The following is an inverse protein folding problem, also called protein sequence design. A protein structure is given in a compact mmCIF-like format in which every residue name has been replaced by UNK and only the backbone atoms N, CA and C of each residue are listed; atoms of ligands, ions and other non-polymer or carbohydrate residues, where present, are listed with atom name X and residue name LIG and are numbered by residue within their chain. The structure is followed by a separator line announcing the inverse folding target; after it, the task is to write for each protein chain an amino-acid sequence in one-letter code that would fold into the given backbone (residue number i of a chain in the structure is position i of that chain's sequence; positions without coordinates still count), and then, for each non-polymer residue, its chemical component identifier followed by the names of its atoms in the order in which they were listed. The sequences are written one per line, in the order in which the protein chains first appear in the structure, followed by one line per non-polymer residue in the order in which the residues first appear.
data_IF_007289782338
#
_entry.id   IF_007289782338
#
_cell.length_a   1.000
_cell.length_b   1.000
_cell.length_c   1.000
_cell.angle_alpha   90.00
_cell.angle_beta   90.00
_cell.angle_gamma   90.00
#
_symmetry.space_group_name_H-M   'P 1'
#
loop_
_entity.id
_entity.type
_entity.pdbx_description
1 polymer ?
#
# COMPACT_ATOMS: atom_id res chain seq x y z
N UNK A 1 19.27 7.00 -37.94
CA UNK A 1 18.47 6.87 -36.99
C UNK A 1 19.35 6.47 -35.60
N UNK A 2 19.16 7.61 -34.46
CA UNK A 2 19.72 7.31 -33.38
C UNK A 2 19.05 6.76 -32.57
N UNK A 3 18.84 5.56 -32.31
CA UNK A 3 18.46 4.94 -31.29
C UNK A 3 18.85 5.39 -29.85
N UNK A 4 18.08 6.86 -29.44
CA UNK A 4 18.18 7.18 -28.13
C UNK A 4 17.55 6.22 -26.88
N UNK A 5 19.57 5.86 -26.23
CA UNK A 5 19.16 5.08 -25.24
C UNK A 5 18.22 5.50 -24.20
N UNK A 6 17.49 4.63 -23.92
CA UNK A 6 16.32 4.59 -23.21
C UNK A 6 16.82 4.25 -21.78
N UNK A 7 17.42 5.00 -20.99
CA UNK A 7 17.77 4.44 -19.55
C UNK A 7 16.37 4.58 -19.12
N UNK A 8 16.39 3.36 -18.86
CA UNK A 8 14.64 3.22 -17.56
C UNK A 8 14.68 4.36 -15.91
N UNK A 9 13.98 4.81 -15.62
CA UNK A 9 14.30 5.12 -14.48
C UNK A 9 14.55 4.67 -13.57
N UNK A 10 15.06 4.93 -12.42
CA UNK A 10 15.64 3.74 -11.38
C UNK A 10 14.37 2.86 -11.02
N UNK A 11 15.03 1.08 -10.52
CA UNK A 11 14.01 1.02 -9.72
C UNK A 11 13.99 1.19 -8.47
N UNK A 12 12.37 1.33 -7.90
CA UNK A 12 12.03 1.51 -6.89
C UNK A 12 13.20 0.67 -5.68
N UNK A 13 14.30 1.39 -4.87
CA UNK A 13 14.74 0.11 -4.51
C UNK A 13 13.82 0.54 -2.66
N UNK A 14 13.38 -0.60 -2.06
CA UNK A 14 12.89 -0.75 -0.83
C UNK A 14 13.70 -0.13 0.12
N UNK A 15 13.33 0.63 0.57
CA UNK A 15 14.57 1.74 1.52
C UNK A 15 13.72 1.58 3.14
N UNK A 16 12.81 0.32 3.16
CA UNK A 16 11.71 0.66 4.54
C UNK A 16 11.13 1.44 5.21
N UNK A 17 11.15 2.58 4.03
CA UNK A 17 9.70 3.33 4.31
C UNK A 17 8.25 2.84 4.02
N UNK A 18 7.52 2.94 4.84
CA UNK A 18 5.63 2.63 5.11
C UNK A 18 6.15 0.86 5.65
N UNK A 19 6.99 0.09 5.79
CA UNK A 19 6.99 -0.74 6.49
C UNK A 19 6.19 -1.29 7.57
N UNK A 20 6.00 -0.37 8.18
CA UNK A 20 5.02 -0.06 9.41
C UNK A 20 3.58 -0.01 9.01
N UNK A 21 3.04 0.28 7.86
CA UNK A 21 2.33 0.47 7.16
C UNK A 21 1.51 -1.12 6.64
N UNK A 22 3.09 -1.88 5.91
CA UNK A 22 2.77 -3.53 5.85
C UNK A 22 2.74 -4.21 6.41
N UNK A 23 3.31 -4.26 7.88
CA UNK A 23 2.77 -4.68 9.37
C UNK A 23 1.57 -4.59 9.87
N UNK A 24 0.92 -3.30 9.51
CA UNK A 24 -0.72 -3.53 9.77
C UNK A 24 -1.89 -4.14 8.85
N UNK A 25 -1.18 -4.05 7.56
CA UNK A 25 -1.78 -4.87 6.83
C UNK A 25 -1.82 -6.27 7.36
N UNK A 26 -1.35 -6.86 6.94
CA UNK A 26 -0.74 -8.19 7.64
C UNK A 26 -1.18 -8.83 8.98
N UNK A 27 -0.36 -8.01 9.99
CA UNK A 27 -0.97 -8.40 11.42
C UNK A 27 -2.35 -8.53 11.49
N UNK A 28 -3.46 -7.72 10.73
CA UNK A 28 -5.18 -8.23 10.94
C UNK A 28 -6.07 -9.29 10.45
N UNK A 29 -4.55 -9.92 9.75
CA UNK A 29 -5.45 -10.93 9.84
C UNK A 29 -5.43 -12.62 10.79
N UNK A 30 -4.84 -11.57 12.24
CA UNK A 30 -4.72 -12.40 13.40
C UNK A 30 -5.98 -12.36 13.77
N UNK A 31 -6.98 -13.33 14.08
CA UNK A 31 -8.42 -13.44 14.85
C UNK A 31 -7.62 -12.59 16.27
N UNK A 32 -8.78 -11.71 16.32
CA UNK A 32 -8.86 -10.54 17.62
C UNK A 32 -9.20 -12.06 18.67
N UNK A 33 -8.80 -11.77 19.93
CA UNK A 33 -8.80 -12.28 20.98
C UNK A 33 -10.45 -12.39 21.35
N UNK A 34 -11.38 -13.81 21.79
CA UNK A 34 -12.58 -13.25 21.96
C UNK A 34 -13.09 -12.43 23.23
N UNK A 35 -14.00 -11.64 22.63
CA UNK A 35 -14.41 -10.37 23.84
C UNK A 35 -14.86 -11.44 25.10
N UNK A 36 -14.39 -11.03 26.42
CA UNK A 36 -14.73 -10.82 27.38
C UNK A 36 -16.47 -10.94 27.54
N UNK A 37 -16.62 -11.83 29.12
CA UNK A 37 -17.75 -11.84 29.28
C UNK A 37 -19.13 -10.03 29.38
N UNK A 38 -17.79 -9.49 29.93
CA UNK A 38 -17.83 -7.32 30.14
C UNK A 38 -17.52 -6.97 29.55
N UNK A 39 -17.56 -6.65 28.26
CA UNK A 39 -16.47 -5.86 27.49
C UNK A 39 -16.74 -4.19 27.25
N UNK A 40 -15.50 -3.39 27.50
CA UNK A 40 -15.49 -2.03 28.08
C UNK A 40 -15.95 -1.28 26.32
N UNK A 41 -16.53 -0.10 26.41
CA UNK A 41 -16.93 0.53 25.34
C UNK A 41 -15.50 0.70 24.26
N UNK A 42 -14.72 0.76 24.67
CA UNK A 42 -13.47 0.65 23.78
C UNK A 42 -13.33 -0.78 23.28
N UNK A 43 -13.45 -1.88 23.84
CA UNK A 43 -13.29 -3.04 22.81
C UNK A 43 -14.33 -3.39 22.22
N UNK A 44 -15.24 -2.88 22.00
CA UNK A 44 -16.62 -2.84 21.54
C UNK A 44 -16.34 -2.12 20.49
N UNK A 45 -15.64 -0.68 20.16
CA UNK A 45 -15.28 -0.21 18.97
C UNK A 45 -14.21 -0.46 18.51
N UNK A 46 -12.93 -1.73 19.26
CA UNK A 46 -11.89 -1.74 18.83
C UNK A 46 -11.75 -2.56 16.94
N UNK A 47 -12.75 -3.37 17.48
CA UNK A 47 -12.98 -4.44 15.57
C UNK A 47 -13.11 -3.01 14.47
N UNK A 48 -13.63 -1.97 14.85
CA UNK A 48 -14.17 -1.46 13.86
C UNK A 48 -12.80 -0.10 13.57
N UNK A 49 -12.05 -0.10 14.92
CA UNK A 49 -11.24 0.95 14.51
C UNK A 49 -10.28 0.74 13.75
N UNK A 50 -9.72 -0.70 14.03
CA UNK A 50 -8.78 -1.87 13.20
C UNK A 50 -9.29 -2.30 11.96
N UNK A 51 -10.20 -2.50 11.54
CA UNK A 51 -11.00 -2.29 10.33
C UNK A 51 -10.81 -1.34 9.82
N UNK A 52 -10.80 0.03 10.11
CA UNK A 52 -10.72 1.07 9.37
C UNK A 52 -9.38 1.35 8.89
N UNK A 53 -8.36 1.35 10.12
CA UNK A 53 -6.79 1.65 10.08
C UNK A 53 -6.40 0.74 9.16
N UNK A 54 -7.03 -0.29 9.04
CA UNK A 54 -6.65 -1.46 7.94
C UNK A 54 -7.05 -0.81 6.18
N UNK A 55 -7.99 -0.21 6.11
CA UNK A 55 -8.54 0.51 4.74
C UNK A 55 -7.52 1.34 4.51
N UNK A 56 -7.31 2.29 5.75
CA UNK A 56 -6.73 3.37 5.33
C UNK A 56 -5.30 3.07 5.04
N UNK A 57 -4.50 1.66 5.87
CA UNK A 57 -3.11 1.64 5.22
C UNK A 57 -2.86 0.99 3.91
N UNK A 58 -4.30 0.10 3.19
CA UNK A 58 -4.25 -0.59 1.89
C UNK A 58 -4.51 0.55 1.13
N UNK A 59 -5.43 1.84 1.21
CA UNK A 59 -5.24 2.83 0.01
C UNK A 59 -4.34 3.52 0.45
N UNK A 60 -3.50 3.74 1.29
CA UNK A 60 -2.23 4.37 0.90
C UNK A 60 -1.18 3.02 -0.03
N UNK A 61 -1.00 2.01 0.44
CA UNK A 61 0.13 0.99 -0.34
C UNK A 61 -0.74 1.29 -1.59
N UNK A 62 -2.12 1.18 -1.98
CA UNK A 62 -2.38 1.00 -3.23
C UNK A 62 -2.44 2.32 -3.80
N UNK A 63 -2.22 3.56 -3.65
CA UNK A 63 -2.00 5.52 -4.00
C UNK A 63 -0.72 4.82 -4.10
N UNK A 64 0.16 4.68 -3.54
CA UNK A 64 1.57 5.17 -3.84
C UNK A 64 1.76 4.00 -5.01
N UNK A 65 1.27 2.93 -5.64
CA UNK A 65 2.25 2.01 -6.36
C UNK A 65 1.29 2.51 -7.80
N UNK A 66 -0.38 2.88 -7.77
CA UNK A 66 -0.82 3.65 -8.81
C UNK A 66 0.14 4.93 -8.95
N UNK A 67 0.29 5.78 -8.18
CA UNK A 67 1.15 6.84 -8.31
C UNK A 67 2.94 6.08 -9.46
N UNK A 68 3.37 5.32 -8.98
CA UNK A 68 4.31 4.51 -9.49
C UNK A 68 4.39 4.40 -10.83
N UNK A 69 3.12 3.62 -11.14
CA UNK A 69 2.71 3.03 -12.42
C UNK A 69 2.74 4.19 -13.22
N UNK A 70 1.52 5.27 -12.91
CA UNK A 70 1.13 6.49 -13.54
C UNK A 70 2.47 7.30 -13.93
N UNK A 71 3.30 7.84 -13.25
CA UNK A 71 4.51 8.20 -13.39
C UNK A 71 5.21 7.40 -14.59
N UNK A 72 5.38 6.30 -14.28
CA UNK A 72 6.33 5.07 -15.31
C UNK A 72 5.28 5.36 -16.97
N UNK A 73 4.26 5.73 -17.00
CA UNK A 73 3.09 5.68 -18.19
C UNK A 73 3.60 6.89 -18.69
N UNK A 74 3.31 8.31 -17.98
CA UNK A 74 3.67 9.42 -18.22
C UNK A 74 5.02 9.62 -18.71
N UNK A 75 6.49 9.12 -18.35
CA UNK A 75 7.46 9.18 -18.94
C UNK A 75 8.16 8.24 -19.81
N UNK A 76 7.07 7.25 -20.36
CA UNK A 76 6.89 6.78 -21.69
C UNK A 76 6.64 7.71 -22.50
N UNK A 77 7.98 8.01 -23.37
CA UNK A 77 7.60 9.04 -24.67
C UNK A 77 7.38 8.36 -25.78
N UNK A 78 7.54 7.04 -25.85
CA UNK A 78 6.79 5.99 -27.24
C UNK A 78 5.69 5.21 -27.25
N UNK A 79 4.85 5.77 -28.00
CA UNK A 79 3.52 4.96 -27.69
C UNK A 79 4.00 3.49 -28.22
N UNK A 80 2.96 2.32 -27.39
CA UNK A 80 3.11 1.18 -27.73
C UNK A 80 2.96 0.37 -28.85
N UNK A 81 4.12 0.64 -29.90
CA UNK A 81 3.41 -0.35 -31.45
C UNK A 81 2.99 -1.42 -30.85
N UNK A 82 1.37 -1.61 -32.06
CA UNK A 82 0.73 -2.87 -31.87
C UNK A 82 1.17 -3.48 -32.77
#
# INVERSE_FOLDING_TARGET
MSLASFSPPSLPVFNGENYHIWVEVVNVNIKPPPLRANPTIAQIRQPSDDRAKKYKAMSCLQSDVSNVIFTRIMASETPKEA
#
